data_IF_887176712271
#
_entry.id   IF_887176712271
#
_cell.length_a   1.000
_cell.length_b   1.000
_cell.length_c   1.000
_cell.angle_alpha   90.00
_cell.angle_beta   90.00
_cell.angle_gamma   90.00
#
_symmetry.space_group_name_H-M   'P 1'
#
loop_
_entity.id
_entity.type
_entity.pdbx_description
1 polymer ?
#
# COMPACT_ATOMS: atom_id res chain seq x y z
N UNK A 1 -5.68 -3.73 -9.56
CA UNK A 1 -3.90 -3.76 -9.65
C UNK A 1 -3.48 -3.99 -7.93
N UNK A 2 -4.03 -3.02 -7.25
CA UNK A 2 -3.54 -2.72 -5.42
C UNK A 2 -4.83 -4.16 -4.93
N UNK A 3 -6.27 -4.08 -5.18
CA UNK A 3 -6.73 -5.06 -4.33
C UNK A 3 -6.43 -6.38 -5.11
N UNK A 4 -6.28 -6.81 -5.98
CA UNK A 4 -5.86 -8.50 -6.57
C UNK A 4 -4.66 -8.70 -5.39
N UNK A 5 -3.76 -7.61 -5.23
CA UNK A 5 -2.37 -7.74 -4.77
C UNK A 5 -2.56 -8.22 -3.59
N UNK A 6 -3.38 -7.63 -2.84
CA UNK A 6 -3.83 -7.62 -1.13
C UNK A 6 -4.73 -8.88 -1.07
N UNK A 7 -5.49 -9.18 -1.81
CA UNK A 7 -6.24 -10.47 -1.86
C UNK A 7 -5.38 -11.58 -2.05
N UNK A 8 -5.01 -11.86 -2.72
CA UNK A 8 -3.75 -12.61 -3.75
C UNK A 8 -2.58 -12.79 -2.21
N UNK A 9 -2.19 -11.79 -1.36
CA UNK A 9 -1.27 -11.72 -0.13
C UNK A 9 -1.96 -12.59 0.88
N UNK A 10 -3.32 -11.79 0.83
CA UNK A 10 -4.07 -12.31 2.05
C UNK A 10 -4.38 -14.03 1.92
N UNK A 11 -5.14 -14.36 0.76
CA UNK A 11 -5.22 -15.95 0.89
C UNK A 11 -4.28 -16.83 0.40
N UNK A 12 -2.97 -16.17 0.16
CA UNK A 12 -2.04 -16.95 -0.20
C UNK A 12 -2.03 -17.65 -1.86
N UNK A 13 -1.36 -17.93 -2.53
CA UNK A 13 -1.14 -18.50 -3.84
C UNK A 13 -0.16 -19.52 -4.41
N UNK A 14 -0.50 -20.47 -4.76
CA UNK A 14 0.80 -22.00 -4.94
C UNK A 14 1.19 -22.38 -3.89
N UNK A 15 2.50 -21.75 -3.43
CA UNK A 15 3.34 -22.10 -2.49
C UNK A 15 3.07 -21.27 -1.44
N UNK A 16 2.86 -19.58 -1.90
CA UNK A 16 3.47 -19.11 -0.92
C UNK A 16 2.00 -19.22 0.24
N UNK A 17 2.19 -18.83 1.41
CA UNK A 17 1.35 -18.82 2.68
C UNK A 17 0.34 -17.29 2.46
N UNK A 18 -0.33 -17.44 2.90
CA UNK A 18 -1.14 -16.52 3.34
C UNK A 18 -0.68 -15.61 4.01
N UNK A 19 -0.79 -14.52 4.41
CA UNK A 19 -0.38 -13.38 4.97
C UNK A 19 -1.35 -12.73 5.84
N UNK A 20 -0.67 -12.10 7.06
CA UNK A 20 -2.18 -10.58 7.63
C UNK A 20 -1.99 -9.74 6.90
N UNK A 21 -2.95 -9.03 5.97
CA UNK A 21 -2.65 -7.63 5.48
C UNK A 21 -3.54 -6.66 6.00
N UNK A 22 -2.78 -5.23 6.15
CA UNK A 22 -3.88 -4.29 6.82
C UNK A 22 -3.76 -3.43 5.71
N UNK A 23 -5.31 -2.97 5.57
CA UNK A 23 -5.51 -1.89 4.40
C UNK A 23 -5.46 -0.65 4.79
N UNK A 24 -5.69 0.51 4.58
CA UNK A 24 -5.59 1.44 4.65
C UNK A 24 -6.40 2.12 3.78
N UNK A 25 -7.39 2.44 4.04
CA UNK A 25 -8.88 3.07 2.99
C UNK A 25 -9.42 4.09 3.51
N UNK A 26 -8.87 5.63 3.08
CA UNK A 26 -9.54 6.28 3.48
C UNK A 26 -10.87 7.03 2.90
N UNK A 27 -10.92 6.80 1.45
CA UNK A 27 -12.16 7.14 0.72
C UNK A 27 -12.88 6.12 0.38
N UNK A 28 -12.93 4.67 0.62
CA UNK A 28 -13.68 3.14 0.21
C UNK A 28 -13.16 3.01 -1.18
N UNK A 29 -12.10 3.29 -1.47
CA UNK A 29 -11.46 3.02 -2.95
C UNK A 29 -11.27 1.06 -3.11
N UNK A 30 -10.77 0.74 -2.07
CA UNK A 30 -10.38 -0.54 -1.82
C UNK A 30 -11.16 -1.48 -1.71
N UNK A 31 -11.74 -1.22 0.07
CA UNK A 31 -12.47 -2.53 0.54
C UNK A 31 -13.80 -2.20 0.48
N UNK A 32 -14.01 -1.33 0.54
CA UNK A 32 -16.07 0.00 -0.06
C UNK A 32 -16.69 -0.88 1.08
N UNK A 33 -16.18 -0.03 2.19
CA UNK A 33 -16.96 -0.84 3.95
C UNK A 33 -18.27 -0.45 3.61
N UNK A 34 -19.20 -1.29 3.64
CA UNK A 34 -20.35 -1.04 4.21
C UNK A 34 -20.96 -2.05 5.29
N UNK A 35 -21.43 -0.66 6.29
CA UNK A 35 -22.14 -1.17 7.51
C UNK A 35 -20.98 -2.24 8.51
N UNK A 36 -19.67 -1.82 8.17
CA UNK A 36 -18.43 -2.89 8.76
C UNK A 36 -18.38 -4.07 8.01
N UNK A 37 -18.72 -4.02 6.82
CA UNK A 37 -18.26 -5.26 5.43
C UNK A 37 -18.04 -4.63 4.56
N UNK A 38 -16.49 -4.88 3.88
CA UNK A 38 -15.94 -5.18 2.74
C UNK A 38 -16.88 -5.65 1.43
N UNK A 39 -17.35 -4.62 1.08
CA UNK A 39 -18.12 -5.27 -0.87
C UNK A 39 -17.26 -5.30 -1.34
N UNK A 40 -15.85 -5.22 -1.78
CA UNK A 40 -15.31 -5.53 -2.35
C UNK A 40 -14.44 -7.14 -1.65
N UNK A 41 -14.27 -7.86 -2.39
CA UNK A 41 -13.25 -9.19 -1.90
C UNK A 41 -11.68 -8.79 -1.78
N UNK A 42 -11.39 -8.46 -0.50
CA UNK A 42 -9.88 -8.13 -0.04
C UNK A 42 -8.98 -9.00 0.42
N UNK A 43 -9.04 -10.63 -0.02
CA UNK A 43 -9.16 -11.56 0.69
C UNK A 43 -9.13 -11.91 2.20
N UNK A 44 -9.66 -12.94 2.51
CA UNK A 44 -9.64 -13.91 4.02
C UNK A 44 -8.49 -13.42 4.94
N UNK A 45 -7.64 -12.59 5.48
CA UNK A 45 -6.88 -12.29 6.09
C UNK A 45 -6.35 -10.59 6.41
N UNK A 46 -7.24 -9.67 5.69
CA UNK A 46 -7.17 -8.55 5.63
C UNK A 46 -8.05 -7.72 6.58
N UNK A 47 -7.63 -6.71 7.20
CA UNK A 47 -8.38 -6.16 8.33
C UNK A 47 -8.30 -4.81 7.70
N UNK A 48 -9.23 -3.61 7.93
CA UNK A 48 -9.63 -2.29 6.88
C UNK A 48 -9.53 -1.14 8.00
N UNK A 49 -8.90 -0.11 7.87
CA UNK A 49 -8.75 1.06 8.67
C UNK A 49 -9.35 1.96 7.48
N UNK A 50 -11.53 1.97 7.45
CA UNK A 50 -11.53 2.75 7.04
C UNK A 50 -11.65 4.17 6.86
N UNK A 51 -12.06 5.34 6.56
CA UNK A 51 -12.77 6.78 6.62
C UNK A 51 -11.59 7.31 7.84
N UNK A 52 -10.32 6.78 7.95
CA UNK A 52 -9.28 7.69 8.83
C UNK A 52 -8.05 8.22 8.23
N UNK A 53 -7.48 9.14 8.54
CA UNK A 53 -6.16 9.38 7.70
C UNK A 53 -4.95 8.83 7.88
N UNK A 54 -4.42 8.32 6.30
CA UNK A 54 -3.58 7.44 6.25
C UNK A 54 -2.05 7.31 7.61
N UNK A 55 -1.60 8.22 7.91
CA UNK A 55 -0.67 8.85 8.84
C UNK A 55 -1.48 7.96 10.51
N UNK A 56 -2.67 8.25 10.38
CA UNK A 56 -2.99 7.72 11.69
C UNK A 56 -3.39 5.89 11.38
N UNK A 57 -3.77 5.82 10.51
CA UNK A 57 -4.46 4.13 10.20
C UNK A 57 -3.28 3.71 10.00
N UNK A 58 -2.10 3.95 9.48
CA UNK A 58 -1.14 3.33 9.55
C UNK A 58 -0.61 2.44 10.96
N UNK A 59 -0.63 3.68 11.98
CA UNK A 59 -0.13 3.95 13.45
C UNK A 59 -0.88 2.46 14.25
N UNK A 60 -2.08 2.82 13.59
CA UNK A 60 -3.45 1.87 14.75
C UNK A 60 -3.22 0.35 13.88
N UNK A 61 -2.72 0.05 12.56
CA UNK A 61 -2.30 -1.06 11.76
C UNK A 61 -1.31 -1.33 12.85
N UNK A 62 0.01 -1.58 13.11
CA UNK A 62 1.04 -1.69 13.22
C UNK A 62 0.79 -1.62 15.55
N UNK A 63 0.20 -1.09 15.91
CA UNK A 63 -0.25 -1.13 16.62
C UNK A 63 -1.22 -2.68 17.73
N UNK A 64 -1.78 -2.26 17.08
CA UNK A 64 -3.40 -2.87 16.87
C UNK A 64 -3.35 -4.50 16.14
N UNK A 65 -2.78 -4.81 14.98
CA UNK A 65 -3.63 -5.81 14.02
C UNK A 65 -2.43 -6.71 14.11
N UNK A 66 -0.96 -6.06 14.72
CA UNK A 66 0.12 -6.92 14.10
C UNK A 66 0.56 -7.42 12.95
N UNK A 67 0.27 -6.76 11.44
CA UNK A 67 -0.11 -6.96 10.37
C UNK A 67 1.70 -7.19 9.28
N UNK A 68 1.58 -8.05 8.56
CA UNK A 68 2.89 -8.81 8.28
C UNK A 68 3.08 -7.38 7.15
N UNK A 69 1.89 -7.03 6.17
CA UNK A 69 1.98 -6.44 5.21
C UNK A 69 1.00 -5.34 5.33
N UNK A 70 1.36 -4.10 4.97
CA UNK A 70 -0.09 -2.79 4.59
C UNK A 70 0.27 -2.10 3.53
N UNK A 71 -0.80 -2.08 3.11
CA UNK A 71 -1.28 -1.76 1.75
C UNK A 71 -2.41 -0.25 1.96
N UNK A 72 -1.66 0.30 1.11
CA UNK A 72 -2.53 1.58 1.48
C UNK A 72 -2.36 2.36 -0.02
N UNK A 73 -3.16 3.38 -0.53
CA UNK A 73 -3.66 3.89 -1.85
C UNK A 73 -2.69 5.70 -1.59
N UNK A 74 -2.67 6.13 -2.93
CA UNK A 74 -1.90 7.39 -2.95
C UNK A 74 -1.28 7.72 -2.41
N UNK A 75 0.01 7.64 -1.41
CA UNK A 75 0.64 8.15 -0.78
C UNK A 75 1.65 9.45 -1.66
N UNK A 76 1.93 10.56 -0.63
CA UNK A 76 2.20 11.66 -1.23
C UNK A 76 2.74 12.77 -0.28
N UNK A 77 1.77 13.14 0.62
CA UNK A 77 1.84 14.09 2.20
C UNK A 77 3.22 13.69 2.99
N UNK A 78 3.50 14.62 3.61
CA UNK A 78 5.01 14.58 4.27
C UNK A 78 4.69 13.55 5.54
N UNK A 79 3.17 13.70 5.96
CA UNK A 79 2.84 12.78 7.40
C UNK A 79 2.76 11.31 6.87
N UNK A 80 2.37 11.11 5.42
CA UNK A 80 2.49 9.58 5.07
C UNK A 80 3.87 8.95 4.85
N UNK A 81 5.02 9.98 4.78
CA UNK A 81 5.99 9.54 4.49
C UNK A 81 6.82 9.05 5.78
N UNK A 82 6.43 10.09 7.19
CA UNK A 82 6.73 9.72 8.37
C UNK A 82 6.30 8.71 9.09
N UNK A 83 4.71 8.32 8.76
CA UNK A 83 4.05 7.54 8.70
C UNK A 83 4.65 6.20 8.30
N UNK A 84 5.58 5.89 6.63
CA UNK A 84 5.90 5.02 6.14
C UNK A 84 7.51 4.62 6.99
N UNK A 85 8.25 5.28 7.17
CA UNK A 85 9.20 5.62 8.12
C UNK A 85 9.08 4.79 9.55
N UNK A 86 7.89 5.25 9.91
CA UNK A 86 7.65 4.24 11.35
C UNK A 86 6.80 2.54 11.48
N UNK A 87 6.19 2.29 10.12
CA UNK A 87 5.78 1.17 9.52
C UNK A 87 7.31 0.22 9.20
N UNK A 88 8.46 0.86 8.77
CA UNK A 88 9.21 0.26 7.83
C UNK A 88 10.06 -0.24 9.41
N UNK A 89 9.99 0.44 10.25
CA UNK A 89 11.08 0.23 11.57
C UNK A 89 10.63 -0.86 12.58
N UNK A 90 9.13 -1.20 12.45
CA UNK A 90 8.57 -2.16 12.91
C UNK A 90 8.53 -3.46 12.24
N UNK A 91 9.30 -3.97 11.25
CA UNK A 91 9.55 -4.96 10.61
C UNK A 91 8.05 -5.52 9.24
N UNK A 92 7.07 -4.54 9.12
CA UNK A 92 6.23 -4.27 7.97
C UNK A 92 6.64 -3.92 7.22
N UNK A 93 6.42 -5.09 5.93
CA UNK A 93 6.41 -4.78 4.64
C UNK A 93 5.40 -4.08 4.55
N UNK A 94 5.31 -2.94 3.44
CA UNK A 94 4.46 -2.12 2.67
C UNK A 94 4.30 -1.89 0.69
N UNK A 95 2.84 -1.91 0.46
CA UNK A 95 3.19 -1.94 -0.78
C UNK A 95 1.87 -0.46 -0.68
N UNK A 96 2.37 0.14 -1.72
CA UNK A 96 1.85 1.77 -1.90
C UNK A 96 1.72 1.91 -3.30
N UNK A 97 0.71 2.85 -3.60
CA UNK A 97 0.49 3.46 -4.73
C UNK A 97 0.90 5.02 -4.09
N UNK A 98 1.51 5.62 -5.96
CA UNK A 98 1.58 7.04 -5.75
C UNK A 98 1.16 7.27 -7.43
N UNK A 99 0.66 8.82 -7.53
CA UNK A 99 0.24 9.03 -9.02
C UNK A 99 1.21 10.13 -9.50
N UNK A 100 1.84 9.69 -10.67
CA UNK A 100 2.80 10.62 -11.78
C UNK A 100 2.84 9.44 -12.93
N UNK A 101 3.26 10.51 -13.68
CA UNK A 101 3.90 9.97 -15.54
C UNK A 101 4.82 8.87 -15.59
N UNK A 102 5.77 9.55 -14.72
CA UNK A 102 7.25 8.36 -14.52
C UNK A 102 7.71 8.86 -13.35
N UNK A 103 8.83 7.87 -13.01
CA UNK A 103 9.44 8.23 -12.12
C UNK A 103 10.26 9.37 -11.56
N UNK A 104 10.59 10.51 -12.20
CA UNK A 104 10.85 11.29 -12.29
C UNK A 104 10.06 12.42 -11.95
N UNK A 105 9.00 12.06 -12.07
CA UNK A 105 7.40 13.23 -11.88
C UNK A 105 7.29 12.87 -10.41
N UNK A 106 6.90 11.40 -10.15
CA UNK A 106 6.96 11.37 -8.57
C UNK A 106 8.11 12.04 -7.85
N UNK A 107 9.30 11.92 -8.15
CA UNK A 107 10.38 12.45 -7.38
C UNK A 107 10.45 14.04 -7.53
N UNK A 108 9.50 14.90 -8.15
CA UNK A 108 9.32 16.37 -7.95
C UNK A 108 8.72 17.08 -6.71
N UNK A 109 7.99 15.97 -6.20
CA UNK A 109 7.65 15.67 -4.83
C UNK A 109 8.75 14.83 -3.87
N UNK A 110 9.44 15.86 -3.11
CA UNK A 110 10.39 16.38 -2.28
C UNK A 110 10.34 15.01 -1.42
N UNK A 111 9.18 14.77 -0.50
CA UNK A 111 8.70 13.61 0.05
C UNK A 111 8.81 11.91 -0.17
N UNK A 112 8.74 12.14 -1.54
CA UNK A 112 8.53 10.96 -2.26
C UNK A 112 9.76 10.82 -2.99
N UNK A 113 10.39 11.50 -3.10
CA UNK A 113 12.27 11.55 -3.19
C UNK A 113 12.65 11.05 -2.52
N UNK A 114 12.60 11.21 -1.04
CA UNK A 114 13.18 11.13 -0.23
C UNK A 114 12.89 9.46 0.16
N UNK A 115 11.87 9.06 0.04
CA UNK A 115 11.97 7.82 0.22
C UNK A 115 12.37 6.47 -0.82
N UNK A 116 12.50 7.22 -1.89
CA UNK A 116 13.41 6.27 -3.70
C UNK A 116 14.62 6.62 -2.91
N UNK A 117 15.27 7.66 -2.62
CA UNK A 117 16.54 7.99 -2.71
C UNK A 117 17.25 7.01 -1.36
N UNK A 118 16.37 7.04 -0.24
CA UNK A 118 16.48 6.12 0.62
C UNK A 118 16.32 4.77 0.72
N UNK A 119 16.11 4.45 -0.78
CA UNK A 119 15.78 2.97 -0.90
C UNK A 119 14.59 2.46 0.05
N UNK A 120 13.55 3.14 0.27
CA UNK A 120 13.10 2.42 1.03
C UNK A 120 12.39 1.37 0.45
N UNK A 121 11.81 1.61 -0.96
CA UNK A 121 11.23 1.01 -1.65
C UNK A 121 11.99 -0.01 -2.24
N UNK A 122 11.98 -1.82 -2.34
CA UNK A 122 13.00 -2.17 -3.20
C UNK A 122 12.46 -3.07 -4.63
N UNK A 123 11.30 -2.07 -4.40
CA UNK A 123 10.53 -2.68 -6.24
C UNK A 123 9.35 -1.40 -6.54
N UNK A 124 10.21 -0.90 -7.63
CA UNK A 124 8.70 0.00 -8.33
C UNK A 124 8.43 -0.60 -9.41
N UNK A 125 7.02 -0.67 -9.67
CA UNK A 125 6.25 -0.80 -10.21
C UNK A 125 5.72 0.24 -11.64
N UNK A 126 6.19 0.63 -12.16
CA UNK A 126 5.82 1.86 -13.44
C UNK A 126 4.27 1.34 -14.48
N UNK A 127 2.95 1.49 -13.66
CA UNK A 127 2.21 1.71 -15.19
C UNK A 127 2.06 1.66 -16.16
N UNK A 128 1.66 1.67 -17.76
CA UNK A 128 1.46 1.82 -18.32
C UNK A 128 0.46 2.56 -19.09
N UNK A 129 0.09 3.75 -19.19
CA UNK A 129 -1.66 4.38 -18.86
C UNK A 129 -1.82 3.81 -20.45
N UNK A 130 -1.67 4.26 -21.34
CA UNK A 130 -2.13 4.07 -22.63
C UNK A 130 -1.98 2.26 -23.16
N UNK A 131 -1.57 1.33 -22.09
CA UNK A 131 -1.88 -0.22 -22.75
C UNK A 131 -2.24 -0.45 -21.32
N UNK A 132 -3.15 -1.31 -21.36
CA UNK A 132 -4.12 -1.99 -20.11
C UNK A 132 -2.94 -3.26 -19.65
N UNK A 133 -2.41 -3.44 -18.51
CA UNK A 133 -1.57 -4.62 -18.07
C UNK A 133 0.33 -4.46 -18.94
N UNK A 134 0.17 -3.67 -19.34
CA UNK A 134 1.47 -3.27 -19.65
C UNK A 134 2.68 -2.46 -18.14
N UNK A 135 3.36 -3.18 -18.00
CA UNK A 135 4.11 -2.61 -16.76
C UNK A 135 5.56 -2.80 -16.75
N UNK A 136 6.53 -1.68 -16.24
CA UNK A 136 7.99 -1.86 -15.98
C UNK A 136 8.32 -1.97 -14.55
N UNK A 137 9.09 -2.89 -14.65
CA UNK A 137 9.51 -2.85 -13.10
C UNK A 137 10.84 -2.47 -12.92
N UNK A 138 11.08 -1.77 -11.90
CA UNK A 138 12.22 -0.93 -11.59
C UNK A 138 12.98 -1.46 -10.24
N UNK A 139 13.97 -1.76 -10.06
CA UNK A 139 14.65 -2.09 -9.21
C UNK A 139 15.23 -0.65 -8.05
N UNK A 140 14.73 -0.33 -7.39
CA UNK A 140 15.24 1.17 -6.82
C UNK A 140 16.51 1.08 -5.96
#
# INVERSE_FOLDING_TARGET
MLRDIIRNLSNGFGRFKGQTVGVVDERGEIAAIYKGIPQNDIGIRTDVIDNVPKPEAMRILVRSMAPQIIACDEIGSKEDIEAINYVMCSGVKGIFTAHGNDIEDVCKNPWMAQLINNHIFERIIQLNSKQKGDSKCIIA
#
